data_IF_711275388657
#
_entry.id   IF_711275388657
#
_cell.length_a   1.000
_cell.length_b   1.000
_cell.length_c   1.000
_cell.angle_alpha   90.00
_cell.angle_beta   90.00
_cell.angle_gamma   90.00
#
_symmetry.space_group_name_H-M   'P 1'
#
loop_
_entity.id
_entity.type
_entity.pdbx_description
1 polymer ?
#
# COMPACT_ATOMS: atom_id res chain seq x y z
N UNK A 1 8.13 15.34 -3.50
CA UNK A 1 7.62 14.92 -3.48
C UNK A 1 6.88 14.31 -3.69
N UNK A 2 6.81 13.47 -3.56
CA UNK A 2 5.88 12.88 -3.09
C UNK A 2 5.36 11.84 -3.03
N UNK A 3 4.94 11.11 -2.64
CA UNK A 3 4.18 9.83 -2.19
C UNK A 3 2.70 10.32 -2.19
N UNK A 4 2.35 11.21 -1.68
CA UNK A 4 1.39 11.69 -0.99
C UNK A 4 0.24 11.18 -1.64
N UNK A 5 -0.62 10.55 -1.92
CA UNK A 5 -1.92 10.13 -2.26
C UNK A 5 -1.05 9.83 -4.10
N UNK A 6 -0.37 8.97 -4.34
CA UNK A 6 0.19 8.57 -5.37
C UNK A 6 -0.93 7.55 -6.19
N UNK A 7 -2.57 7.64 -5.55
CA UNK A 7 -2.95 6.78 -6.39
C UNK A 7 -3.40 5.50 -6.17
N UNK A 8 -3.78 4.88 -6.62
CA UNK A 8 -4.09 3.11 -5.85
C UNK A 8 -2.66 2.57 -5.97
N UNK A 9 -2.83 1.61 -4.47
CA UNK A 9 -0.66 1.05 -4.79
C UNK A 9 -1.08 -0.46 -5.47
N UNK A 10 -2.01 -1.33 -5.61
CA UNK A 10 -2.52 -2.32 -6.04
C UNK A 10 -3.56 -2.22 -7.12
N UNK A 11 -3.57 -3.27 -7.99
CA UNK A 11 -4.51 -3.18 -8.86
C UNK A 11 -5.75 -4.04 -7.98
N UNK A 12 -6.65 -4.11 -8.62
CA UNK A 12 -7.81 -4.58 -7.84
C UNK A 12 -7.47 -6.67 -8.99
N UNK A 13 -8.11 -7.35 -7.79
CA UNK A 13 -7.91 -8.46 -8.68
C UNK A 13 -9.07 -8.86 -9.01
N UNK A 14 -9.49 -9.72 -9.99
CA UNK A 14 -10.59 -10.21 -10.55
C UNK A 14 -11.27 -10.13 -9.68
N UNK A 15 -12.44 -9.44 -9.76
CA UNK A 15 -13.92 -9.28 -9.45
C UNK A 15 -13.74 -9.21 -7.78
N UNK A 16 -12.75 -8.37 -7.05
CA UNK A 16 -12.66 -7.75 -6.16
C UNK A 16 -11.74 -6.82 -5.69
N UNK A 17 -11.91 -6.17 -4.77
CA UNK A 17 -11.46 -4.33 -5.23
C UNK A 17 -10.24 -4.75 -4.08
N UNK A 18 -8.87 -4.52 -4.46
CA UNK A 18 -8.04 -4.76 -3.48
C UNK A 18 -8.26 -4.04 -2.16
N UNK A 19 -8.82 -2.55 -2.31
CA UNK A 19 -9.11 -1.94 -0.96
C UNK A 19 -10.36 -2.99 0.08
N UNK A 20 -10.82 -3.33 -0.42
CA UNK A 20 -11.52 -3.80 0.58
C UNK A 20 -10.82 -4.67 1.04
N UNK A 21 -10.09 -5.97 0.23
CA UNK A 21 -8.83 -6.63 1.16
C UNK A 21 -8.10 -6.48 2.12
N UNK A 22 -7.68 -5.05 1.79
CA UNK A 22 -6.48 -4.48 2.14
C UNK A 22 -7.43 -4.32 3.94
N UNK A 23 -8.28 -3.77 3.77
CA UNK A 23 -9.52 -3.18 4.84
C UNK A 23 -9.73 -4.32 6.03
N UNK A 24 -10.20 -5.26 4.90
CA UNK A 24 -10.87 -6.70 5.78
C UNK A 24 -9.38 -7.27 6.59
N UNK A 25 -8.02 -7.15 5.80
CA UNK A 25 -7.06 -7.26 6.52
C UNK A 25 -6.65 -6.37 7.99
N UNK A 26 -7.16 -5.75 7.86
CA UNK A 26 -7.14 -4.56 9.19
C UNK A 26 -5.90 -3.63 8.66
N UNK A 27 -5.23 -3.57 7.68
CA UNK A 27 -4.02 -2.76 7.62
C UNK A 27 -4.06 -1.22 7.40
N UNK A 28 -5.03 -0.62 7.72
CA UNK A 28 -5.69 0.77 7.46
C UNK A 28 -4.43 0.89 8.58
N UNK A 29 -3.79 2.12 8.55
CA UNK A 29 -3.20 2.80 9.19
C UNK A 29 -1.74 2.17 9.37
N UNK A 30 -1.69 1.46 9.03
CA UNK A 30 -0.67 0.35 9.53
C UNK A 30 0.91 1.07 8.79
N UNK A 31 2.25 1.29 9.28
CA UNK A 31 3.05 2.35 9.23
C UNK A 31 4.43 1.83 8.78
N UNK A 32 5.38 2.24 8.10
CA UNK A 32 6.71 1.49 8.00
C UNK A 32 7.23 3.40 7.82
N UNK A 33 8.35 3.20 8.83
CA UNK A 33 8.24 5.02 9.09
C UNK A 33 7.60 5.55 8.67
N UNK A 34 7.46 6.60 7.43
CA UNK A 34 6.42 7.43 7.56
C UNK A 34 5.48 7.24 6.14
N UNK A 35 5.52 5.87 6.06
CA UNK A 35 4.84 5.59 4.99
C UNK A 35 3.53 4.86 5.82
N UNK A 36 2.27 5.42 5.43
CA UNK A 36 0.98 4.72 5.71
C UNK A 36 0.36 4.18 5.28
N UNK A 37 -0.54 3.15 5.50
CA UNK A 37 -1.90 3.24 4.36
C UNK A 37 -2.91 3.85 5.11
N UNK A 38 -3.43 4.51 3.92
CA UNK A 38 -4.57 5.57 4.49
C UNK A 38 -5.58 5.22 4.98
N UNK A 39 -6.31 5.85 6.55
CA UNK A 39 -6.73 5.41 6.97
C UNK A 39 -8.52 5.98 6.24
N UNK A 40 -8.57 6.32 5.39
CA UNK A 40 -9.83 6.76 4.69
C UNK A 40 -9.28 5.48 3.33
N UNK A 41 -8.74 5.49 2.69
CA UNK A 41 -8.81 4.64 1.27
C UNK A 41 -7.85 3.42 1.73
N UNK A 42 -8.01 2.54 1.91
CA UNK A 42 -7.37 1.18 2.63
C UNK A 42 -6.02 1.00 0.92
N UNK A 43 -6.28 1.63 0.20
CA UNK A 43 -5.88 0.92 -0.96
C UNK A 43 -4.64 2.30 -1.31
N UNK A 44 -4.57 2.87 -0.85
CA UNK A 44 -3.36 4.14 -1.05
C UNK A 44 -2.48 4.28 -0.10
N UNK A 45 -1.23 4.35 -0.03
CA UNK A 45 -0.14 5.06 0.75
C UNK A 45 -0.04 6.31 1.26
N UNK A 46 0.30 6.77 2.03
CA UNK A 46 0.05 8.21 2.16
C UNK A 46 1.75 8.84 2.87
N UNK A 47 2.26 9.89 2.93
CA UNK A 47 3.67 9.97 3.25
C UNK A 47 3.30 10.78 4.49
N UNK A 48 3.53 10.34 5.52
CA UNK A 48 3.70 11.41 6.55
C UNK A 48 4.53 12.40 6.64
N UNK A 49 5.50 12.64 5.87
CA UNK A 49 6.35 13.58 5.93
C UNK A 49 7.91 12.83 5.52
N UNK A 50 8.66 12.10 5.83
CA UNK A 50 9.84 11.73 5.62
C UNK A 50 9.94 10.38 4.86
N UNK A 51 8.92 10.19 4.08
CA UNK A 51 9.02 8.42 3.85
C UNK A 51 9.77 8.51 2.72
N UNK A 52 10.61 7.46 2.48
CA UNK A 52 11.29 6.85 1.68
C UNK A 52 11.18 6.13 0.30
N UNK A 53 11.21 5.84 -0.49
CA UNK A 53 11.21 5.07 -1.07
C UNK A 53 11.52 3.35 -0.67
N UNK A 54 12.10 3.02 -0.11
CA UNK A 54 12.38 1.67 0.71
C UNK A 54 11.24 1.61 1.66
N UNK A 55 10.35 2.79 2.50
CA UNK A 55 9.64 2.79 3.13
C UNK A 55 8.04 2.10 2.83
N UNK A 56 8.20 2.93 1.59
CA UNK A 56 6.91 2.59 0.59
C UNK A 56 7.11 1.06 -0.13
N UNK A 57 8.25 0.36 -0.40
CA UNK A 57 7.91 -0.63 -0.82
C UNK A 57 7.91 -1.80 0.31
N UNK A 58 8.47 -1.53 1.58
CA UNK A 58 8.03 -2.19 2.62
C UNK A 58 6.76 -2.63 2.95
N UNK A 59 6.28 -1.34 3.48
CA UNK A 59 4.95 -1.98 3.38
C UNK A 59 3.63 -2.27 2.39
N UNK A 60 4.19 -2.08 1.24
CA UNK A 60 3.78 -2.54 0.10
C UNK A 60 3.69 -4.10 0.40
N UNK A 61 5.11 -4.63 0.42
CA UNK A 61 5.01 -5.73 1.17
C UNK A 61 4.62 -6.54 1.77
N UNK A 62 4.28 -5.98 3.19
CA UNK A 62 3.75 -6.37 4.60
C UNK A 62 2.11 -6.57 3.82
N UNK A 63 1.40 -5.44 3.32
CA UNK A 63 0.48 -5.72 2.68
C UNK A 63 0.01 -6.78 1.63
N UNK A 64 0.67 -6.70 0.77
CA UNK A 64 0.88 -7.88 -0.14
C UNK A 64 0.61 -9.10 0.73
N UNK A 65 1.70 -9.11 1.42
CA UNK A 65 1.35 -10.69 2.08
C UNK A 65 0.22 -10.83 3.26
N UNK A 66 -0.36 -9.81 3.65
CA UNK A 66 -0.77 -10.17 4.76
C UNK A 66 -2.09 -10.14 3.93
N UNK A 67 -2.46 -10.06 2.72
CA UNK A 67 -3.66 -10.05 1.93
C UNK A 67 -3.52 -11.21 1.62
N UNK A 68 -2.43 -11.80 1.15
CA UNK A 68 -2.43 -12.94 0.81
C UNK A 68 -2.49 -14.12 1.67
N UNK A 69 -2.13 -13.76 3.06
CA UNK A 69 -2.21 -14.84 4.41
C UNK A 69 -3.52 -15.13 4.83
N UNK A 70 -4.52 -13.80 4.86
CA UNK A 70 -6.10 -13.65 4.91
C UNK A 70 -6.71 -14.19 3.91
N UNK A 71 -6.15 -13.89 3.00
CA UNK A 71 -7.63 -13.83 2.16
C UNK A 71 -7.09 -14.96 0.89
N UNK A 72 -6.04 -15.35 0.80
CA UNK A 72 -5.23 -16.18 -0.10
C UNK A 72 -5.11 -15.37 -1.47
N UNK A 73 -5.24 -14.13 -1.80
CA UNK A 73 -4.99 -13.75 -2.65
C UNK A 73 -3.95 -12.62 -3.26
N UNK A 74 -3.38 -13.14 -4.23
CA UNK A 74 -2.20 -12.15 -4.56
C UNK A 74 -2.72 -10.86 -5.62
N UNK A 75 -1.90 -9.55 -4.55
CA UNK A 75 -2.13 -8.59 -5.14
C UNK A 75 -1.30 -7.99 -5.82
N UNK A 76 -1.27 -7.13 -6.85
CA UNK A 76 0.00 -6.98 -7.72
C UNK A 76 0.00 -5.26 -7.97
N UNK A 77 1.31 -4.96 -7.88
CA UNK A 77 1.45 -3.30 -7.60
C UNK A 77 0.93 -2.82 -8.65
N UNK A 78 0.54 -1.64 -8.59
CA UNK A 78 0.08 -0.88 -10.00
C UNK A 78 0.58 0.69 -9.58
N UNK A 79 1.43 0.97 -8.88
CA UNK A 79 2.35 1.99 -8.92
C UNK A 79 3.66 1.75 -8.92
N UNK A 80 4.38 2.66 -9.62
CA UNK A 80 6.06 2.24 -10.25
C UNK A 80 6.48 3.64 -8.85
N UNK A 81 7.40 2.92 -8.33
CA UNK A 81 8.62 3.35 -7.49
C UNK A 81 9.93 3.57 -8.18
N UNK A 82 9.86 5.32 -8.23
CA UNK A 82 10.35 6.11 -9.51
C UNK A 82 11.95 6.66 -8.54
N UNK A 83 12.76 5.45 -8.06
CA UNK A 83 13.79 6.28 -7.18
C UNK A 83 14.06 7.60 -7.48
N UNK A 84 13.81 8.03 -7.19
CA UNK A 84 14.17 9.52 -6.45
C UNK A 84 14.86 9.44 -5.60
N UNK A 85 14.47 9.28 -5.25
CA UNK A 85 14.53 10.20 -4.52
C UNK A 85 15.06 9.83 -4.34
N UNK A 86 15.17 9.01 -4.64
CA UNK A 86 15.73 9.42 -3.93
C UNK A 86 16.34 9.42 -3.41
#
# INVERSE_FOLDING_TARGET
>A
MGLQNAGSVFKNPQEESAGRLIEAAKLKGRKVGDAQVSEKHANFIVNLGRAKAKDVVALMEIVRQTVLDVHGVRLEPEIKIIGEDA
#
